data_IF_877907183338
#
_entry.id   IF_877907183338
#
_cell.length_a   1.000
_cell.length_b   1.000
_cell.length_c   1.000
_cell.angle_alpha   90.00
_cell.angle_beta   90.00
_cell.angle_gamma   90.00
#
_symmetry.space_group_name_H-M   'P 1'
#
loop_
_entity.id
_entity.type
_entity.pdbx_description
1 polymer ?
#
# COMPACT_ATOMS: atom_id res chain seq x y z
N UNK A 1 71.33 40.63 24.44
CA UNK A 1 72.72 40.22 24.22
C UNK A 1 73.11 38.68 24.10
N UNK A 2 73.19 38.21 22.85
CA UNK A 2 73.28 36.87 22.71
C UNK A 2 74.30 35.83 23.06
N UNK A 3 73.85 35.18 23.60
CA UNK A 3 74.51 33.63 23.42
C UNK A 3 74.11 32.98 24.35
N UNK A 4 73.59 31.56 23.99
CA UNK A 4 74.58 30.79 23.35
C UNK A 4 73.98 29.66 22.28
N UNK A 5 74.67 29.34 21.46
CA UNK A 5 74.41 28.46 20.45
C UNK A 5 75.36 26.96 20.62
N UNK A 6 74.52 26.17 20.68
CA UNK A 6 74.80 24.31 20.41
C UNK A 6 75.20 23.05 21.23
N UNK A 7 74.40 22.71 21.34
CA UNK A 7 75.08 21.36 20.71
C UNK A 7 73.76 20.41 21.32
N UNK A 8 72.95 19.60 20.16
CA UNK A 8 72.89 18.12 20.28
C UNK A 8 72.28 17.26 19.17
N UNK A 9 73.29 16.05 19.22
CA UNK A 9 72.77 15.39 18.09
C UNK A 9 71.79 14.69 18.48
N UNK A 10 70.77 13.88 17.52
CA UNK A 10 70.13 12.84 16.62
C UNK A 10 69.68 11.81 18.22
N UNK A 11 68.25 11.88 17.87
CA UNK A 11 67.70 10.63 17.87
C UNK A 11 66.30 10.61 16.59
N UNK A 12 66.33 9.28 15.69
CA UNK A 12 64.92 9.43 15.31
C UNK A 12 64.18 8.49 16.27
N UNK A 13 62.78 8.93 16.60
CA UNK A 13 62.29 7.98 17.22
C UNK A 13 60.56 8.55 16.51
N UNK A 14 60.29 7.53 15.20
CA UNK A 14 58.83 7.97 14.47
C UNK A 14 58.00 7.33 15.03
N UNK A 15 57.16 8.01 16.04
CA UNK A 15 55.88 7.19 16.30
C UNK A 15 54.84 7.23 15.42
N UNK A 16 54.37 6.03 15.36
CA UNK A 16 53.50 5.08 14.72
C UNK A 16 52.27 5.52 15.17
N UNK A 17 51.99 6.83 13.95
CA UNK A 17 50.42 7.27 13.97
C UNK A 17 49.38 5.80 14.06
N UNK A 18 49.00 5.12 15.07
CA UNK A 18 47.91 4.68 15.15
C UNK A 18 46.69 5.03 14.72
N UNK A 19 46.25 4.70 13.33
CA UNK A 19 44.88 5.37 12.58
C UNK A 19 43.99 4.56 13.50
N UNK A 20 43.99 5.18 14.41
CA UNK A 20 42.61 4.80 15.39
C UNK A 20 41.17 5.19 14.41
N UNK A 21 40.96 4.44 13.78
CA UNK A 21 39.62 4.11 12.55
C UNK A 21 38.27 4.18 14.14
N UNK A 22 38.33 5.47 14.28
CA UNK A 22 36.66 5.79 14.77
C UNK A 22 35.45 5.68 13.53
N UNK A 23 35.11 3.99 13.38
CA UNK A 23 33.69 4.58 13.40
C UNK A 23 32.99 5.47 13.37
N UNK A 24 32.73 6.31 13.46
CA UNK A 24 31.69 6.85 13.51
C UNK A 24 30.24 6.01 13.19
N UNK A 25 29.86 5.45 14.11
CA UNK A 25 28.39 4.61 13.92
C UNK A 25 27.01 5.77 13.39
N UNK A 26 26.89 5.71 12.00
CA UNK A 26 25.68 6.00 11.73
C UNK A 26 25.00 4.94 12.43
N UNK A 27 24.49 6.30 13.16
CA UNK A 27 23.34 6.05 13.95
C UNK A 27 22.17 6.45 13.10
N UNK A 28 21.90 5.84 12.36
CA UNK A 28 20.43 5.85 11.78
C UNK A 28 19.59 5.66 12.37
N UNK A 29 19.31 6.91 13.40
CA UNK A 29 17.78 6.67 13.48
C UNK A 29 16.72 6.88 12.36
N UNK A 30 16.85 5.02 12.28
CA UNK A 30 15.15 4.87 11.69
C UNK A 30 13.91 4.89 12.85
N UNK A 31 13.74 6.34 12.29
CA UNK A 31 11.95 6.45 13.01
C UNK A 31 11.68 5.45 12.67
N UNK A 32 10.90 5.01 13.14
CA UNK A 32 9.87 3.80 13.02
C UNK A 32 8.62 4.91 12.62
N UNK A 33 8.79 5.18 11.22
CA UNK A 33 7.12 5.50 11.07
C UNK A 33 6.42 4.01 11.50
N UNK A 34 5.93 4.15 12.11
CA UNK A 34 4.47 3.56 12.39
C UNK A 34 3.66 3.79 11.01
N UNK A 35 4.04 2.53 10.11
CA UNK A 35 3.32 2.42 8.78
C UNK A 35 1.72 2.71 8.95
N UNK A 36 1.03 3.90 8.96
CA UNK A 36 -0.41 3.86 8.96
C UNK A 36 -1.02 3.23 7.62
N UNK A 37 -1.54 1.91 8.08
CA UNK A 37 -1.57 0.80 7.25
C UNK A 37 -3.30 0.85 7.14
N UNK A 38 -3.83 0.89 5.61
CA UNK A 38 -4.97 0.27 5.09
C UNK A 38 -5.26 -1.26 4.88
N UNK A 39 -6.33 -1.51 5.01
CA UNK A 39 -7.10 -2.84 4.53
C UNK A 39 -8.56 -2.40 3.98
N UNK A 40 -8.67 -3.34 3.31
CA UNK A 40 -10.19 -3.38 2.79
C UNK A 40 -10.96 -5.18 2.90
N UNK A 41 -11.91 -4.41 4.07
CA UNK A 41 -12.96 -5.56 4.08
C UNK A 41 -13.93 -5.47 3.51
N UNK A 42 -15.19 -6.29 3.88
CA UNK A 42 -16.38 -6.64 3.18
C UNK A 42 -16.69 -7.61 1.67
N UNK A 43 -15.30 -7.68 1.49
CA UNK A 43 -15.30 -8.29 -0.46
C UNK A 43 -14.73 -9.83 -0.18
N UNK A 44 -15.79 -10.36 -0.77
CA UNK A 44 -16.50 -11.76 -0.64
C UNK A 44 -16.69 -12.05 -1.63
N UNK A 45 -16.32 -13.87 -1.77
CA UNK A 45 -16.38 -14.24 -3.27
C UNK A 45 -18.07 -14.36 -3.82
N UNK A 46 -18.04 -13.57 -4.73
CA UNK A 46 -19.28 -13.63 -5.62
C UNK A 46 -19.96 -14.59 -6.52
N UNK A 47 -21.12 -14.84 -6.60
CA UNK A 47 -21.62 -15.96 -7.72
C UNK A 47 -22.97 -15.86 -7.83
N UNK A 48 -23.36 -15.39 -9.14
CA UNK A 48 -24.45 -14.96 -9.99
C UNK A 48 -25.01 -15.46 -10.80
N UNK A 49 -26.09 -14.84 -11.67
CA UNK A 49 -26.75 -15.09 -12.92
C UNK A 49 -26.22 -14.50 -14.08
N UNK A 50 -26.40 -14.70 -15.39
CA UNK A 50 -25.84 -13.84 -16.08
C UNK A 50 -27.39 -12.54 -16.65
N UNK A 51 -27.39 -11.13 -16.03
CA UNK A 51 -28.41 -10.78 -16.03
C UNK A 51 -28.53 -10.19 -14.86
N UNK A 52 -27.68 -10.52 -13.86
CA UNK A 52 -28.50 -10.38 -12.84
C UNK A 52 -27.88 -9.12 -11.93
N UNK A 53 -28.10 -8.50 -11.49
CA UNK A 53 -28.01 -6.38 -10.40
C UNK A 53 -26.86 -6.99 -9.43
N UNK A 54 -25.65 -7.13 -9.35
CA UNK A 54 -25.13 -7.54 -8.14
C UNK A 54 -24.80 -6.49 -7.65
N UNK A 55 -25.21 -5.94 -6.17
CA UNK A 55 -24.24 -4.74 -5.11
C UNK A 55 -23.43 -5.55 -4.67
N UNK A 56 -21.89 -4.61 -4.63
CA UNK A 56 -20.44 -5.05 -4.10
C UNK A 56 -20.43 -3.82 -2.96
N UNK A 57 -20.00 -4.23 -2.14
CA UNK A 57 -20.02 -3.15 -0.72
C UNK A 57 -18.20 -3.57 -0.38
N UNK A 58 -17.27 -2.73 -0.07
CA UNK A 58 -16.28 -2.75 0.07
C UNK A 58 -16.34 -1.64 1.50
N UNK A 59 -15.40 -1.93 2.73
CA UNK A 59 -15.00 -1.06 3.69
C UNK A 59 -13.52 -0.79 3.84
N UNK A 60 -12.85 0.56 3.76
CA UNK A 60 -11.78 0.93 4.04
C UNK A 60 -11.67 1.15 5.30
N UNK A 61 -10.58 0.37 6.10
CA UNK A 61 -10.09 0.90 7.37
C UNK A 61 -8.58 1.33 7.05
N UNK A 62 -8.30 2.35 7.88
CA UNK A 62 -7.07 2.32 8.53
C UNK A 62 -6.45 1.81 9.90
N UNK A 63 -5.39 1.22 10.11
CA UNK A 63 -5.03 0.94 11.37
C UNK A 63 -3.62 1.29 11.79
N UNK A 64 -3.50 1.52 12.92
CA UNK A 64 -2.20 1.51 13.53
C UNK A 64 -1.87 0.86 14.90
N UNK A 65 -1.31 0.72 15.74
CA UNK A 65 -0.57 -0.34 16.71
C UNK A 65 -1.65 -0.16 17.65
N UNK A 66 -2.50 1.14 17.99
CA UNK A 66 -3.77 0.76 18.89
C UNK A 66 -5.00 1.21 18.21
N UNK A 67 -5.31 0.66 17.20
CA UNK A 67 -6.80 1.50 17.02
C UNK A 67 -7.09 0.82 15.43
N UNK A 68 -7.63 0.77 15.06
CA UNK A 68 -8.76 0.65 13.64
C UNK A 68 -10.05 1.19 13.72
N UNK A 69 -10.01 1.99 12.71
CA UNK A 69 -11.09 3.31 12.36
C UNK A 69 -11.45 2.91 10.78
N UNK A 70 -12.58 3.28 10.32
CA UNK A 70 -13.19 3.39 9.15
C UNK A 70 -12.64 4.42 8.02
N UNK A 71 -12.35 4.30 7.49
CA UNK A 71 -11.18 5.85 6.48
C UNK A 71 -12.26 6.13 5.36
N UNK A 72 -12.94 7.28 5.66
CA UNK A 72 -14.05 8.17 4.65
C UNK A 72 -13.22 8.93 3.83
N UNK A 73 -14.11 9.21 3.36
CA UNK A 73 -14.28 10.14 1.89
C UNK A 73 -12.80 10.05 0.87
N UNK A 74 -12.73 8.51 0.69
CA UNK A 74 -11.35 8.09 -0.16
C UNK A 74 -12.41 7.22 -0.75
N UNK A 75 -11.06 7.36 -2.41
CA UNK A 75 -11.64 6.90 -3.49
C UNK A 75 -11.22 5.29 -3.47
N UNK A 76 -12.16 4.38 -3.30
CA UNK A 76 -12.20 2.58 -3.94
C UNK A 76 -12.67 2.99 -5.20
N UNK A 77 -11.90 1.90 -5.35
CA UNK A 77 -11.61 1.11 -7.20
C UNK A 77 -12.31 -0.15 -7.35
N UNK A 78 -13.10 -0.38 -7.98
CA UNK A 78 -13.73 -1.64 -7.93
C UNK A 78 -13.97 -2.09 -9.66
N UNK A 79 -13.04 -3.30 -9.73
CA UNK A 79 -12.89 -3.86 -11.12
C UNK A 79 -13.30 -5.10 -10.90
N UNK A 80 -13.75 -5.99 -12.20
CA UNK A 80 -13.74 -6.75 -12.59
C UNK A 80 -12.90 -7.59 -13.93
N UNK A 81 -12.29 -8.35 -13.90
CA UNK A 81 -11.31 -8.45 -15.07
C UNK A 81 -11.51 -10.36 -15.35
N UNK A 82 -10.73 -10.60 -16.66
CA UNK A 82 -10.26 -12.22 -16.21
C UNK A 82 -8.76 -12.37 -16.97
N UNK A 83 -7.89 -13.19 -15.96
CA UNK A 83 -6.44 -13.16 -16.46
C UNK A 83 -6.01 -12.09 -15.55
N UNK A 84 -5.19 -11.22 -16.55
CA UNK A 84 -4.43 -9.92 -16.15
C UNK A 84 -5.62 -8.96 -15.84
N UNK A 85 -4.59 -7.52 -15.60
CA UNK A 85 -5.80 -6.34 -15.03
C UNK A 85 -5.08 -5.61 -16.25
N UNK A 86 -5.39 -6.04 -17.70
CA UNK A 86 -5.74 -4.56 -18.55
C UNK A 86 -6.63 -4.50 -19.40
N UNK A 87 -6.90 -3.17 -19.80
CA UNK A 87 -7.63 -2.77 -20.64
C UNK A 87 -8.78 -3.56 -21.32
N UNK A 88 -8.33 -4.88 -22.11
CA UNK A 88 -8.90 -5.53 -23.13
C UNK A 88 -9.46 -6.97 -22.17
N UNK A 89 -9.42 -6.46 -20.57
CA UNK A 89 -9.73 -7.95 -20.00
C UNK A 89 -10.35 -7.36 -18.74
N UNK A 90 -10.82 -6.26 -18.85
CA UNK A 90 -11.75 -5.07 -18.21
C UNK A 90 -12.99 -5.40 -18.14
N UNK A 91 -13.98 -6.06 -18.05
CA UNK A 91 -15.71 -6.06 -17.94
C UNK A 91 -16.36 -5.03 -16.89
N UNK A 92 -15.33 -4.68 -15.88
CA UNK A 92 -16.20 -3.83 -14.98
C UNK A 92 -15.26 -2.70 -14.51
N UNK A 93 -15.52 -1.79 -14.69
CA UNK A 93 -14.17 -0.48 -13.49
C UNK A 93 -15.55 0.40 -13.06
N UNK A 94 -15.52 0.57 -12.17
CA UNK A 94 -16.25 1.93 -11.61
C UNK A 94 -15.33 2.44 -10.04
N UNK A 95 -15.00 3.80 -10.07
CA UNK A 95 -14.43 4.38 -8.48
C UNK A 95 -15.63 4.68 -7.73
N UNK A 96 -15.74 4.91 -6.61
CA UNK A 96 -16.79 5.44 -5.58
C UNK A 96 -16.12 5.99 -4.46
N UNK A 97 -16.50 6.89 -3.87
CA UNK A 97 -16.19 7.30 -2.75
C UNK A 97 -16.39 6.53 -1.43
N UNK A 98 -15.90 6.61 -0.26
CA UNK A 98 -16.41 5.90 1.29
C UNK A 98 -17.19 6.84 1.96
N UNK A 99 -18.47 6.33 2.52
CA UNK A 99 -19.07 7.18 2.83
C UNK A 99 -18.70 7.16 4.45
N UNK A 100 -19.00 8.85 5.28
CA UNK A 100 -18.87 9.05 6.59
C UNK A 100 -20.47 8.16 7.02
N UNK A 101 -20.04 7.42 8.35
CA UNK A 101 -19.08 7.30 9.22
C UNK A 101 -18.40 5.83 8.85
N UNK A 102 -19.50 5.45 7.63
CA UNK A 102 -18.96 3.86 7.84
C UNK A 102 -17.81 3.41 7.01
N UNK A 103 -16.77 4.12 6.49
CA UNK A 103 -16.21 3.77 5.51
C UNK A 103 -16.37 2.66 4.29
N UNK A 104 -17.86 2.95 4.20
CA UNK A 104 -17.87 1.89 2.95
C UNK A 104 -18.14 2.75 1.88
N UNK A 105 -18.02 1.83 0.83
CA UNK A 105 -17.98 2.28 -0.92
C UNK A 105 -19.05 1.12 -1.40
N UNK A 106 -19.57 1.79 -2.22
CA UNK A 106 -20.54 0.36 -3.12
C UNK A 106 -20.65 0.87 -4.22
N UNK A 107 -20.54 -0.13 -5.23
CA UNK A 107 -21.44 -0.25 -6.22
C UNK A 107 -21.77 -1.14 -7.16
N UNK A 108 -22.94 -0.65 -8.35
CA UNK A 108 -23.87 -2.19 -8.81
C UNK A 108 -23.07 -2.55 -10.14
N UNK A 109 -23.19 -3.77 -9.99
CA UNK A 109 -22.80 -4.80 -11.41
C UNK A 109 -23.58 -4.73 -12.05
N UNK A 110 -23.82 -4.89 -13.62
CA UNK A 110 -24.99 -5.12 -14.32
C UNK A 110 -24.39 -6.13 -15.09
N UNK A 111 -24.98 -7.59 -14.89
CA UNK A 111 -23.97 -8.59 -15.57
C UNK A 111 -24.38 -9.27 -16.84
N UNK A 112 -25.25 -8.40 -17.26
CA UNK A 112 -25.97 -8.69 -18.68
C UNK A 112 -25.14 -8.50 -19.79
N UNK A 113 -24.14 -8.03 -19.65
CA UNK A 113 -23.18 -8.01 -20.85
C UNK A 113 -21.55 -9.07 -20.66
N UNK A 114 -21.46 -9.47 -19.33
CA UNK A 114 -20.76 -10.07 -18.52
C UNK A 114 -20.67 -11.52 -19.22
N UNK A 115 -20.34 -12.27 -20.09
CA UNK A 115 -20.23 -13.69 -20.32
C UNK A 115 -20.02 -14.61 -19.00
N UNK A 116 -21.25 -15.69 -19.34
CA UNK A 116 -20.48 -16.79 -17.93
C UNK A 116 -19.43 -17.16 -18.03
N UNK A 117 -18.99 -17.34 -16.84
CA UNK A 117 -16.95 -17.57 -16.59
C UNK A 117 -16.93 -17.37 -15.40
N UNK A 118 -15.72 -17.03 -14.75
CA UNK A 118 -15.02 -17.05 -13.39
C UNK A 118 -13.79 -15.96 -13.63
N UNK A 119 -14.18 -14.97 -12.73
CA UNK A 119 -13.45 -13.29 -12.94
C UNK A 119 -12.69 -13.42 -11.68
N UNK A 120 -11.74 -12.12 -11.77
CA UNK A 120 -11.23 -11.90 -10.11
C UNK A 120 -12.37 -10.57 -10.37
N UNK A 121 -12.77 -10.04 -8.86
CA UNK A 121 -13.27 -8.92 -8.50
C UNK A 121 -12.12 -8.38 -7.14
N UNK A 122 -11.50 -7.30 -8.06
CA UNK A 122 -10.36 -6.35 -6.91
C UNK A 122 -11.09 -5.27 -6.78
N UNK A 123 -10.73 -5.09 -5.62
CA UNK A 123 -10.85 -3.53 -4.82
C UNK A 123 -9.83 -2.93 -4.40
N UNK A 124 -9.37 -1.42 -4.52
CA UNK A 124 -7.97 -1.00 -4.54
C UNK A 124 -8.27 0.43 -4.04
N UNK A 125 -7.37 0.95 -3.46
CA UNK A 125 -7.27 1.90 -2.67
C UNK A 125 -5.63 2.36 -3.14
N UNK A 126 -5.74 3.16 -3.75
CA UNK A 126 -4.40 3.94 -4.18
C UNK A 126 -3.33 4.52 -3.48
N UNK A 127 -4.18 4.76 -2.18
CA UNK A 127 -3.20 5.54 -0.84
C UNK A 127 -3.74 7.30 -1.12
N UNK A 128 -3.35 7.72 0.18
CA UNK A 128 -3.38 9.15 0.38
C UNK A 128 -2.26 9.99 -0.25
N UNK A 129 -2.23 10.91 -1.15
CA UNK A 129 -1.50 11.49 -1.79
C UNK A 129 -0.52 12.67 -0.92
N UNK A 130 -0.97 12.72 0.15
CA UNK A 130 -0.10 14.03 0.57
C UNK A 130 -0.49 13.87 2.27
N UNK A 131 0.18 14.55 2.88
CA UNK A 131 -0.10 14.88 4.44
C UNK A 131 -0.58 14.15 5.63
N UNK A 132 -1.44 13.25 5.13
CA UNK A 132 -1.13 12.19 6.06
C UNK A 132 -1.07 10.82 6.09
N UNK A 133 -0.32 10.38 4.60
CA UNK A 133 0.37 9.52 4.10
C UNK A 133 -0.17 8.18 4.68
N UNK A 134 -1.63 7.75 3.77
CA UNK A 134 -1.74 6.53 4.09
C UNK A 134 -0.94 5.05 2.84
N UNK A 135 -1.10 4.30 3.48
CA UNK A 135 -0.40 3.16 2.35
C UNK A 135 -1.89 2.55 1.72
N UNK A 136 -1.91 2.58 0.18
CA UNK A 136 -2.68 1.64 -0.23
C UNK A 136 -2.68 0.16 0.16
N UNK A 137 -3.96 -0.46 -0.48
CA UNK A 137 -3.54 -1.67 -0.69
C UNK A 137 -4.88 -2.21 -1.32
N UNK A 138 -5.42 -3.37 -1.35
CA UNK A 138 -6.14 -3.68 -2.33
C UNK A 138 -6.86 -5.54 -1.40
N UNK A 139 -7.75 -6.04 -2.32
CA UNK A 139 -8.69 -7.23 -1.95
C UNK A 139 -9.21 -7.43 -3.20
N UNK A 140 -8.53 -8.69 -3.12
CA UNK A 140 -8.94 -9.73 -4.37
C UNK A 140 -9.92 -10.63 -4.39
N UNK A 141 -10.74 -11.00 -4.88
CA UNK A 141 -11.46 -12.25 -4.18
C UNK A 141 -12.57 -12.98 -6.06
N UNK A 142 -12.79 -14.19 -6.15
CA UNK A 142 -13.86 -14.63 -7.57
C UNK A 142 -14.92 -13.93 -7.09
N UNK A 143 -14.81 -13.73 -8.72
CA UNK A 143 -16.44 -13.54 -9.20
C UNK A 143 -16.76 -14.19 -10.27
N UNK A 144 -18.09 -14.85 -10.19
CA UNK A 144 -18.65 -16.26 -11.07
C UNK A 144 -19.61 -15.75 -11.38
N UNK A 145 -20.30 -16.11 -12.53
CA UNK A 145 -21.43 -15.44 -13.61
C UNK A 145 -21.82 -16.73 -14.44
N UNK A 146 -22.84 -17.23 -13.94
CA UNK A 146 -23.21 -18.57 -13.92
C UNK A 146 -24.51 -18.43 -15.49
N UNK A 147 -24.53 -19.51 -16.42
CA UNK A 147 -25.90 -19.22 -17.54
C UNK A 147 -26.84 -18.77 -16.97
N UNK A 148 -27.96 -18.13 -17.32
CA UNK A 148 -29.21 -17.79 -16.93
C UNK A 148 -30.16 -19.14 -16.81
N UNK A 149 -30.30 -19.15 -15.60
CA UNK A 149 -31.12 -20.43 -15.44
C UNK A 149 -32.33 -20.51 -16.24
N UNK A 150 -33.05 -21.26 -17.08
CA UNK A 150 -34.35 -20.96 -17.88
C UNK A 150 -35.49 -21.89 -17.04
#
# INVERSE_FOLDING_TARGET
MFNTQGNSKVYKIIPLMVAALILVSSISSVAAEDPKQTHIDGVTHVNCEQGDVVTITAQLWITNYLWDNPLTGEDLYFYVYSGISDDNNIFFHRTTETSWPTGEASVQIDTKNINPGNYTLLVHYDGGGDLFGYDGCSKETTFTVRPKSN
#
